data_IF_074234243992
#
_entry.id   IF_074234243992
#
_cell.length_a   1.000
_cell.length_b   1.000
_cell.length_c   1.000
_cell.angle_alpha   90.00
_cell.angle_beta   90.00
_cell.angle_gamma   90.00
#
_symmetry.space_group_name_H-M   'P 1'
#
loop_
_entity.id
_entity.type
_entity.pdbx_description
1 polymer ?
#
# COMPACT_ATOMS: atom_id res chain seq x y z
N UNK A 1 8.65 2.67 7.70
CA UNK A 1 8.61 1.11 7.46
C UNK A 1 8.98 1.03 6.18
N UNK A 2 9.01 -0.36 6.15
CA UNK A 2 9.47 -0.94 4.91
C UNK A 2 8.36 -1.13 3.57
N UNK A 3 7.18 -0.46 3.68
CA UNK A 3 6.00 -0.60 3.12
C UNK A 3 5.87 0.73 2.58
N UNK A 4 6.45 1.96 3.64
CA UNK A 4 6.82 3.10 2.83
C UNK A 4 7.74 3.59 2.09
N UNK A 5 9.08 2.53 2.16
CA UNK A 5 10.13 2.84 1.67
C UNK A 5 9.66 1.95 -0.30
N UNK A 6 9.19 0.66 0.13
CA UNK A 6 8.70 0.00 -0.86
C UNK A 6 7.90 0.94 -2.11
N UNK A 7 6.41 1.65 -1.09
CA UNK A 7 5.86 2.65 -2.10
C UNK A 7 6.12 3.40 -2.81
N UNK A 8 7.50 3.86 -2.11
CA UNK A 8 8.23 5.41 -2.61
C UNK A 8 9.19 4.95 -3.75
N UNK A 9 9.93 3.82 -3.31
CA UNK A 9 10.53 2.94 -4.60
C UNK A 9 9.95 2.90 -5.64
N UNK A 10 8.62 2.33 -5.61
CA UNK A 10 7.97 1.85 -6.86
C UNK A 10 7.12 3.01 -7.91
N UNK A 11 7.03 4.20 -6.93
CA UNK A 11 6.60 5.46 -7.39
C UNK A 11 7.42 6.32 -7.83
N UNK A 12 8.73 6.19 -7.65
CA UNK A 12 9.92 6.99 -7.84
C UNK A 12 10.07 6.35 -9.25
N UNK A 13 9.74 4.65 -9.52
CA UNK A 13 10.87 4.51 -10.64
C UNK A 13 9.65 4.42 -11.57
N UNK A 14 8.61 4.55 -11.48
CA UNK A 14 7.17 4.72 -12.36
C UNK A 14 7.25 6.20 -13.00
N UNK A 15 7.41 6.84 -12.00
CA UNK A 15 8.02 8.64 -12.41
C UNK A 15 9.19 8.92 -13.52
N UNK A 16 10.42 8.34 -13.00
CA UNK A 16 11.57 7.92 -13.92
C UNK A 16 11.52 7.11 -15.15
N UNK A 17 10.50 6.87 -15.39
CA UNK A 17 10.30 5.94 -16.22
C UNK A 17 8.92 6.25 -17.43
N UNK A 18 8.40 7.57 -17.06
CA UNK A 18 7.21 8.62 -16.99
C UNK A 18 6.12 7.11 -17.37
N UNK A 19 5.73 6.15 -16.13
CA UNK A 19 4.51 5.48 -16.43
C UNK A 19 3.79 5.53 -15.50
N UNK A 20 3.42 6.51 -14.70
CA UNK A 20 2.80 7.17 -13.60
C UNK A 20 1.58 7.49 -14.50
N UNK A 21 1.24 7.83 -15.22
CA UNK A 21 -0.37 7.44 -15.71
C UNK A 21 -0.84 6.50 -15.96
N UNK A 22 0.00 4.84 -16.07
CA UNK A 22 -1.13 4.09 -15.97
C UNK A 22 -1.48 4.09 -14.87
N UNK A 23 -1.64 4.37 -13.69
CA UNK A 23 -2.00 4.09 -12.41
C UNK A 23 -2.91 5.81 -12.16
N UNK A 24 -3.04 6.60 -12.82
CA UNK A 24 -4.01 7.81 -12.46
C UNK A 24 -3.88 8.10 -13.74
N UNK A 25 -4.93 8.33 -14.15
CA UNK A 25 -5.74 9.32 -15.05
C UNK A 25 -5.71 10.45 -15.07
N UNK A 26 -5.24 11.88 -15.75
CA UNK A 26 -5.19 13.02 -15.61
C UNK A 26 -6.34 13.58 -15.68
N UNK A 27 -6.92 14.49 -14.83
CA UNK A 27 -8.84 14.83 -14.67
C UNK A 27 -9.83 13.95 -14.30
N UNK A 28 -9.13 12.74 -14.09
CA UNK A 28 -10.40 11.79 -13.20
C UNK A 28 -10.71 11.99 -12.17
N UNK A 29 -11.91 11.99 -11.18
CA UNK A 29 -12.73 11.89 -10.42
C UNK A 29 -11.94 11.53 -9.28
N UNK A 30 -10.92 10.13 -9.63
CA UNK A 30 -10.42 8.81 -8.68
C UNK A 30 -9.00 10.54 -8.20
N UNK A 31 -8.31 11.33 -9.34
CA UNK A 31 -7.56 12.25 -8.93
C UNK A 31 -7.83 13.23 -7.83
N UNK A 32 -9.47 13.50 -8.06
CA UNK A 32 -9.30 14.72 -7.10
C UNK A 32 -9.64 14.32 -6.12
N UNK A 33 -10.39 12.86 -5.78
CA UNK A 33 -10.85 12.43 -4.26
C UNK A 33 -9.57 12.00 -3.60
N UNK A 34 -8.21 11.61 -4.20
CA UNK A 34 -6.90 11.50 -3.55
C UNK A 34 -6.32 12.47 -3.19
N UNK A 35 -6.45 13.70 -4.03
CA UNK A 35 -5.72 15.21 -3.93
C UNK A 35 -6.64 15.81 -2.66
N UNK A 36 -7.73 15.29 -2.59
CA UNK A 36 -8.68 15.59 -1.23
C UNK A 36 -8.07 15.31 0.32
N UNK A 37 -8.50 14.18 0.04
CA UNK A 37 -7.89 13.19 0.98
C UNK A 37 -6.42 13.29 1.54
N UNK A 38 -5.68 13.22 0.48
CA UNK A 38 -4.17 13.91 0.84
C UNK A 38 -3.85 15.15 1.66
N UNK A 39 -4.76 16.46 1.56
CA UNK A 39 -4.76 17.44 2.15
C UNK A 39 -5.04 16.85 3.60
N UNK A 40 -6.10 16.16 3.71
CA UNK A 40 -7.07 15.88 5.41
C UNK A 40 -6.18 15.13 6.11
N UNK A 41 -5.32 14.18 5.30
CA UNK A 41 -4.67 13.17 6.34
C UNK A 41 -3.82 13.77 7.19
N UNK A 42 -3.12 13.35 8.62
CA UNK A 42 -2.43 13.55 8.89
C UNK A 42 -0.67 12.95 8.78
N UNK A 43 -0.55 11.81 8.10
CA UNK A 43 0.00 10.79 7.65
C UNK A 43 0.69 11.52 6.63
N UNK A 44 1.90 11.73 6.97
CA UNK A 44 2.89 12.20 6.17
C UNK A 44 3.07 11.17 4.52
N UNK A 45 2.96 10.31 5.07
CA UNK A 45 3.39 8.81 3.66
C UNK A 45 2.59 8.99 3.38
N UNK A 46 0.98 8.80 3.16
CA UNK A 46 0.01 8.98 2.81
C UNK A 46 -0.04 10.69 2.02
N UNK A 47 -0.10 11.55 2.69
CA UNK A 47 0.10 13.08 1.68
C UNK A 47 0.88 12.47 0.70
N UNK A 48 2.12 12.05 0.61
CA UNK A 48 3.40 11.75 -0.18
C UNK A 48 2.75 10.73 -1.86
N UNK A 49 1.68 10.05 -1.02
CA UNK A 49 1.77 8.32 -2.23
C UNK A 49 0.21 8.76 -2.76
N UNK A 50 -0.68 9.56 -2.10
CA UNK A 50 -2.15 9.59 -2.47
C UNK A 50 -2.01 9.87 -4.05
N UNK A 51 -1.52 11.50 -3.90
CA UNK A 51 -1.91 12.10 -5.38
C UNK A 51 -1.01 11.36 -6.85
N UNK A 52 -0.64 9.90 -6.55
CA UNK A 52 -0.40 9.24 -7.19
C UNK A 52 -0.85 7.67 -7.53
N UNK A 53 -1.89 7.41 -6.79
CA UNK A 53 -2.98 6.24 -7.10
C UNK A 53 -1.81 5.37 -6.17
N UNK A 54 -0.75 5.68 -5.09
CA UNK A 54 0.05 5.07 -4.08
C UNK A 54 -0.90 5.04 -2.81
N UNK A 55 -0.78 4.15 -2.12
CA UNK A 55 -1.01 4.21 -0.45
C UNK A 55 0.05 2.86 0.03
N UNK A 56 -0.01 3.12 1.76
CA UNK A 56 0.48 1.90 2.56
C UNK A 56 -0.78 1.79 3.23
N UNK A 57 -0.19 0.42 4.06
CA UNK A 57 -1.01 -0.37 4.89
C UNK A 57 -0.55 -1.17 5.97
N UNK A 58 -0.35 -0.53 7.30
CA UNK A 58 -0.18 -1.16 8.16
C UNK A 58 -0.53 -1.23 9.71
N UNK A 59 -0.48 -2.51 10.84
CA UNK A 59 -0.88 -2.08 12.26
C UNK A 59 -0.34 -0.61 12.78
N UNK A 60 0.94 -0.13 12.65
CA UNK A 60 1.54 0.97 13.38
C UNK A 60 0.87 2.17 12.44
N UNK A 61 -0.20 2.51 11.86
CA UNK A 61 -1.25 3.36 11.41
C UNK A 61 -1.83 3.42 12.63
N UNK A 62 -2.33 5.12 12.50
CA UNK A 62 -3.49 4.99 13.21
C UNK A 62 -5.26 4.26 12.87
N UNK A 63 -6.00 4.27 13.52
CA UNK A 63 -7.62 3.47 12.96
C UNK A 63 -8.07 4.26 11.85
N UNK A 64 -7.71 5.45 11.39
CA UNK A 64 -8.41 6.33 11.19
C UNK A 64 -7.81 6.11 9.63
N UNK A 65 -6.59 6.39 9.33
CA UNK A 65 -6.05 6.69 8.16
C UNK A 65 -6.18 4.93 7.64
N UNK A 66 -6.28 3.86 8.28
CA UNK A 66 -6.66 2.21 8.37
C UNK A 66 -7.90 2.39 7.29
N UNK A 67 -8.54 2.55 7.88
CA UNK A 67 -10.00 2.74 7.31
C UNK A 67 -9.99 3.04 5.99
N UNK A 68 -9.67 4.89 6.13
CA UNK A 68 -9.57 5.77 4.78
C UNK A 68 -8.96 4.86 3.54
N UNK A 69 -7.71 4.42 4.19
CA UNK A 69 -6.71 3.48 3.10
C UNK A 69 -7.92 2.39 2.25
N UNK A 70 -8.38 1.31 3.40
CA UNK A 70 -8.88 0.35 3.34
C UNK A 70 -10.23 0.77 2.28
N UNK A 71 -11.27 1.83 2.77
CA UNK A 71 -12.41 2.16 1.42
C UNK A 71 -11.65 2.73 0.61
N UNK A 72 -10.85 3.58 0.31
CA UNK A 72 -10.56 4.32 -0.86
C UNK A 72 -9.56 3.24 -2.04
N UNK A 73 -9.17 1.71 -1.58
CA UNK A 73 -8.83 0.79 -2.03
C UNK A 73 -9.93 0.27 -2.78
N UNK A 74 -11.12 -0.17 -1.95
CA UNK A 74 -12.17 -0.77 -2.06
C UNK A 74 -12.91 -0.15 -3.41
N UNK A 75 -13.09 0.76 -3.20
CA UNK A 75 -13.55 2.07 -4.10
C UNK A 75 -12.65 1.91 -5.76
N UNK A 76 -11.38 1.56 -5.48
CA UNK A 76 -10.45 1.40 -6.80
C UNK A 76 -10.05 3.03 -7.15
N UNK A 77 -9.92 3.75 -5.88
CA UNK A 77 -9.25 4.88 -6.20
C UNK A 77 -7.53 4.78 -6.23
N UNK A 78 -7.13 3.68 -4.96
CA UNK A 78 -5.80 3.32 -5.03
C UNK A 78 -5.60 2.29 -6.01
N UNK A 79 -4.53 2.79 -6.91
CA UNK A 79 -4.64 1.25 -8.03
C UNK A 79 -3.18 0.44 -7.10
N UNK A 80 -2.36 1.47 -6.43
CA UNK A 80 -1.17 0.43 -5.82
C UNK A 80 -1.25 0.67 -3.83
N UNK A 81 -1.54 -0.77 -3.37
CA UNK A 81 -1.43 -0.71 -1.85
C UNK A 81 -0.07 -1.31 -1.30
N UNK A 82 0.66 -0.85 -0.70
CA UNK A 82 1.86 -1.81 -0.33
C UNK A 82 1.26 -2.04 0.95
N UNK A 83 1.42 -3.29 1.48
CA UNK A 83 1.48 -3.79 3.11
C UNK A 83 1.97 -4.65 3.35
N UNK A 84 1.73 -4.90 4.91
CA UNK A 84 2.67 -5.99 5.50
C UNK A 84 1.61 -7.25 5.86
N UNK A 85 1.98 -8.61 6.34
CA UNK A 85 0.89 -9.87 6.24
C UNK A 85 -0.29 -9.87 6.89
N UNK A 86 0.13 -8.86 7.84
CA UNK A 86 -1.13 -8.78 8.74
C UNK A 86 -2.68 -8.03 7.95
N UNK A 87 -2.59 -7.83 6.92
CA UNK A 87 -3.71 -7.49 6.16
C UNK A 87 -4.63 -8.25 5.53
N UNK A 88 -3.93 -9.59 5.05
CA UNK A 88 -4.72 -10.79 4.82
C UNK A 88 -5.39 -11.48 5.73
N UNK A 89 -4.58 -11.01 6.92
CA UNK A 89 -5.56 -11.66 7.80
C UNK A 89 -6.81 -11.03 8.53
N UNK A 90 -6.09 -9.95 8.59
CA UNK A 90 -7.18 -8.77 9.27
C UNK A 90 -8.36 -8.16 8.00
N UNK A 91 -8.51 -7.87 7.34
CA UNK A 91 -9.33 -7.60 6.51
C UNK A 91 -10.08 -8.05 5.26
N UNK A 92 -10.66 -8.29 4.83
CA UNK A 92 -11.53 -9.49 3.55
C UNK A 92 -11.46 -7.78 2.06
N UNK A 93 -9.88 -7.38 1.96
CA UNK A 93 -10.10 -6.23 0.54
C UNK A 93 -9.29 -7.19 -0.26
N UNK A 94 -10.58 -7.91 -0.96
CA UNK A 94 -9.37 -8.34 -2.41
C UNK A 94 -8.83 -7.51 -3.41
N UNK A 95 -7.71 -8.04 -4.18
CA UNK A 95 -6.76 -7.50 -5.07
C UNK A 95 -6.96 -8.28 -6.57
N UNK A 96 -7.01 -8.03 -7.25
CA UNK A 96 -6.77 -8.45 -8.57
C UNK A 96 -5.56 -9.04 -8.53
N UNK A 97 -4.81 -8.60 -8.36
CA UNK A 97 -3.09 -9.19 -8.84
C UNK A 97 -2.45 -8.37 -7.07
N UNK A 98 -1.88 -9.78 -6.59
CA UNK A 98 -0.65 -9.36 -5.63
C UNK A 98 0.23 -10.37 -5.82
N UNK A 99 1.36 -9.22 -5.20
CA UNK A 99 2.80 -9.48 -5.82
C UNK A 99 3.45 -9.56 -4.24
N UNK A 100 3.80 -10.72 -3.80
CA UNK A 100 4.69 -10.86 -2.31
C UNK A 100 6.13 -10.29 -2.63
N UNK A 101 6.41 -9.35 -2.15
CA UNK A 101 7.85 -8.84 -2.48
C UNK A 101 8.80 -9.64 -1.19
N UNK A 102 9.76 -10.53 -1.54
CA UNK A 102 10.46 -11.13 -0.53
C UNK A 102 9.60 -12.20 -0.33
N UNK A 103 10.59 -13.17 0.70
CA UNK A 103 9.60 -14.57 1.30
C UNK A 103 10.21 -14.62 2.64
N UNK A 104 11.32 -14.18 3.34
CA UNK A 104 12.07 -13.51 4.28
C UNK A 104 11.41 -13.23 5.05
N UNK A 105 11.38 -13.72 6.08
CA UNK A 105 11.02 -13.14 7.65
C UNK A 105 11.49 -13.01 8.48
N UNK A 106 11.81 -12.15 9.40
CA UNK A 106 12.74 -12.18 10.82
C UNK A 106 11.89 -13.49 11.80
N UNK A 107 12.53 -14.24 12.31
CA UNK A 107 12.08 -15.56 13.25
C UNK A 107 12.63 -15.23 14.95
N UNK A 108 11.95 -14.55 15.73
CA UNK A 108 12.77 -14.18 16.98
C UNK A 108 13.05 -15.04 17.47
N UNK A 109 11.90 -15.99 17.47
CA UNK A 109 12.03 -16.89 18.49
C UNK A 109 13.42 -18.21 18.61
N UNK A 110 13.91 -17.85 16.70
CA UNK A 110 15.23 -18.62 16.04
C UNK A 110 16.63 -17.84 15.78
N UNK A 111 16.54 -16.69 16.59
CA UNK A 111 17.14 -15.19 16.03
C UNK A 111 17.80 -15.16 14.32
N UNK A 112 16.82 -15.60 13.54
CA UNK A 112 17.48 -15.38 11.86
C UNK A 112 15.91 -15.42 10.93
N UNK A 113 15.99 -15.28 10.04
CA UNK A 113 15.75 -15.04 8.96
C UNK A 113 15.16 -16.44 8.67
N UNK A 114 14.06 -16.58 8.18
CA UNK A 114 13.17 -17.76 7.40
C UNK A 114 12.27 -17.61 6.55
N UNK A 115 12.41 -18.61 5.47
CA UNK A 115 10.81 -18.74 4.45
C UNK A 115 9.68 -18.27 5.47
N UNK A 116 8.80 -17.50 4.56
CA UNK A 116 7.81 -17.25 5.09
C UNK A 116 6.82 -18.11 5.19
N UNK A 117 5.96 -18.91 6.02
CA UNK A 117 4.83 -19.86 6.01
C UNK A 117 3.85 -20.20 4.86
N UNK A 118 3.68 -21.33 4.46
CA UNK A 118 2.40 -22.37 3.88
C UNK A 118 1.56 -21.16 3.57
N UNK A 119 1.06 -21.04 4.69
CA UNK A 119 -0.13 -20.45 5.43
C UNK A 119 -0.39 -19.02 5.16
N UNK A 120 0.98 -18.05 5.19
CA UNK A 120 0.28 -17.00 5.25
C UNK A 120 0.74 -16.55 3.41
N UNK A 121 1.05 -17.59 2.66
CA UNK A 121 1.25 -17.16 1.39
C UNK A 121 -0.14 -17.59 1.08
N UNK A 122 -0.92 -18.75 1.43
CA UNK A 122 -2.48 -19.00 1.21
C UNK A 122 -3.25 -18.04 1.72
N UNK A 123 -3.27 -17.23 2.92
CA UNK A 123 -4.24 -16.18 2.26
C UNK A 123 -3.58 -15.02 1.74
#
# INVERSE_FOLDING_TARGET
KETGKTARAVRDACLEKDTIGAFLKEGSASQEILRTEAEQTKNLELKDLFPYSFAIHHAGMNRADRTLVEDLFAERHIQVLVSTATLAWGVNLPAHTVIIKGTQVYNPEKGRWTELGALDVMQ
#
